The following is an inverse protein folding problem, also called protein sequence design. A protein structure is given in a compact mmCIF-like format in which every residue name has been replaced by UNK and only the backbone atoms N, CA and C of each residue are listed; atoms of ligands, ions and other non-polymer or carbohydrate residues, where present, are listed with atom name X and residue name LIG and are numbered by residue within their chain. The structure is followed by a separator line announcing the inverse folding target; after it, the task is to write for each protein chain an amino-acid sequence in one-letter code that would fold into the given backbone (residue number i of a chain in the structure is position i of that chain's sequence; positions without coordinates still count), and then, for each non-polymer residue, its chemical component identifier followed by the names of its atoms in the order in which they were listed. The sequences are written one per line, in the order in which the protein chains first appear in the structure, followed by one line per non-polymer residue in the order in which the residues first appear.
data_IF_945531310192
#
_entry.id   IF_945531310192
#
_cell.length_a   1.000
_cell.length_b   1.000
_cell.length_c   1.000
_cell.angle_alpha   90.00
_cell.angle_beta   90.00
_cell.angle_gamma   90.00
#
_symmetry.space_group_name_H-M   'P 1'
#
loop_
_entity.id
_entity.type
_entity.pdbx_description
1 polymer ?
#
# COMPACT_ATOMS: atom_id res chain seq x y z
N UNK A 1 22.23 -7.98 -1.75
CA UNK A 1 22.69 -8.88 -1.19
C UNK A 1 24.26 -8.57 -1.45
N UNK A 2 24.69 -7.56 -1.00
CA UNK A 2 26.26 -6.96 -0.79
C UNK A 2 27.26 -8.52 -0.42
N UNK A 3 27.83 -9.48 -0.87
CA UNK A 3 28.43 -10.32 -0.11
C UNK A 3 29.86 -10.02 0.74
N UNK A 4 30.02 -8.35 0.63
CA UNK A 4 31.14 -8.10 1.74
C UNK A 4 30.37 -7.74 2.81
N UNK A 5 29.34 -7.45 3.37
CA UNK A 5 28.80 -7.82 4.56
C UNK A 5 28.12 -9.52 5.16
N UNK A 6 28.40 -9.44 3.92
CA UNK A 6 28.16 -11.51 4.23
C UNK A 6 29.35 -11.85 5.09
N UNK A 7 30.38 -11.66 4.28
CA UNK A 7 31.75 -11.94 4.71
C UNK A 7 32.75 -11.09 6.11
N UNK A 8 31.90 -9.58 6.45
CA UNK A 8 32.29 -9.23 8.02
C UNK A 8 31.56 -9.95 8.85
N UNK A 9 30.27 -10.64 8.73
CA UNK A 9 29.30 -11.36 9.90
C UNK A 9 30.15 -13.01 10.13
N UNK A 10 31.06 -13.29 9.40
CA UNK A 10 31.45 -14.64 8.81
C UNK A 10 33.22 -13.86 9.64
N UNK A 11 33.89 -13.13 9.40
CA UNK A 11 35.54 -12.32 10.43
C UNK A 11 34.51 -12.20 11.69
N UNK A 12 33.55 -11.72 11.71
CA UNK A 12 32.87 -11.30 13.45
C UNK A 12 32.49 -12.66 14.26
N UNK A 13 32.14 -13.33 13.75
CA UNK A 13 31.70 -15.07 14.30
C UNK A 13 29.91 -14.56 14.63
N UNK A 14 29.09 -13.50 14.08
CA UNK A 14 28.22 -12.99 14.99
C UNK A 14 27.12 -14.21 15.11
N UNK A 15 26.87 -14.56 16.17
CA UNK A 15 25.76 -15.72 16.77
C UNK A 15 24.53 -14.90 15.43
N UNK A 16 23.55 -16.64 14.68
CA UNK A 16 22.88 -16.40 13.59
C UNK A 16 21.90 -15.35 13.90
N UNK A 17 21.32 -15.14 15.13
CA UNK A 17 19.89 -14.46 15.37
C UNK A 17 20.45 -13.19 15.17
N UNK A 18 21.93 -12.48 15.73
CA UNK A 18 22.06 -11.39 15.04
C UNK A 18 22.22 -11.15 13.97
N UNK A 19 23.20 -12.02 13.51
CA UNK A 19 22.69 -11.56 11.69
C UNK A 19 21.90 -11.65 11.26
N UNK A 20 20.53 -12.06 11.34
CA UNK A 20 18.96 -12.29 11.35
C UNK A 20 18.51 -10.70 11.13
N UNK A 21 18.47 -10.83 12.24
CA UNK A 21 18.20 -9.13 13.32
C UNK A 21 18.41 -7.97 12.24
N UNK A 22 20.30 -7.59 12.13
CA UNK A 22 20.66 -6.51 11.91
C UNK A 22 21.76 -6.74 10.38
N UNK A 23 21.35 -7.52 9.38
CA UNK A 23 21.58 -8.04 8.08
C UNK A 23 20.65 -8.14 7.60
N UNK A 24 19.71 -9.68 7.68
CA UNK A 24 18.35 -9.82 6.98
C UNK A 24 17.28 -8.62 6.97
N UNK A 25 17.31 -8.19 7.98
CA UNK A 25 15.49 -7.33 8.47
C UNK A 25 15.57 -6.44 8.18
N UNK A 26 16.74 -5.06 8.20
CA UNK A 26 16.68 -3.95 7.50
C UNK A 26 16.91 -4.15 5.55
N UNK A 27 17.80 -5.29 4.94
CA UNK A 27 17.88 -5.39 3.40
C UNK A 27 16.36 -5.53 2.81
N UNK A 28 15.52 -6.32 3.85
CA UNK A 28 14.27 -6.75 2.91
C UNK A 28 13.49 -5.79 3.45
N UNK A 29 13.25 -5.15 4.38
CA UNK A 29 12.24 -3.66 4.80
C UNK A 29 11.97 -2.93 3.56
N UNK A 30 12.65 -2.67 2.66
CA UNK A 30 12.12 -1.52 1.87
C UNK A 30 11.47 -2.60 1.09
N UNK A 31 11.62 -3.54 0.36
CA UNK A 31 11.44 -4.62 -0.60
C UNK A 31 9.92 -4.65 -0.15
N UNK A 32 9.80 -5.10 1.34
CA UNK A 32 8.30 -5.21 1.94
C UNK A 32 7.73 -4.10 1.89
N UNK A 33 7.81 -3.20 1.85
CA UNK A 33 7.38 -1.93 1.56
C UNK A 33 7.16 -1.15 0.34
N UNK A 34 7.87 -1.67 -0.54
CA UNK A 34 7.43 -1.78 -2.10
C UNK A 34 6.31 -2.70 -2.22
N UNK A 35 6.14 -3.69 -1.84
CA UNK A 35 5.26 -4.64 -2.24
C UNK A 35 4.05 -4.22 -1.66
N UNK A 36 4.05 -3.84 -0.17
CA UNK A 36 2.65 -3.58 0.44
C UNK A 36 2.39 -1.91 -0.22
N UNK A 37 3.09 -1.42 -0.67
CA UNK A 37 2.56 -0.30 -1.30
C UNK A 37 1.55 -0.35 -2.68
N UNK A 38 2.29 -1.74 -3.35
CA UNK A 38 1.92 -1.98 -4.47
C UNK A 38 0.52 -2.90 -4.58
N UNK A 39 0.68 -3.53 -3.14
CA UNK A 39 -0.69 -4.37 -3.22
C UNK A 39 -1.81 -3.49 -2.43
N UNK A 40 -1.53 -2.82 -1.65
CA UNK A 40 -2.63 -1.94 -1.22
C UNK A 40 -3.34 -0.70 -2.35
N UNK A 41 -2.60 -0.54 -3.26
CA UNK A 41 -3.17 0.51 -4.54
C UNK A 41 -3.58 -0.74 -5.24
N UNK A 42 -3.30 -1.79 -5.70
CA UNK A 42 -3.94 -3.08 -6.52
C UNK A 42 -5.49 -3.67 -5.79
N UNK A 43 -5.63 -4.03 -4.47
CA UNK A 43 -6.64 -3.81 -3.65
C UNK A 43 -8.01 -2.82 -3.48
N UNK A 44 -7.22 -1.43 -3.50
CA UNK A 44 -8.15 -0.67 -3.60
C UNK A 44 -8.98 -0.32 -4.92
N UNK A 45 -8.34 -0.11 -6.01
CA UNK A 45 -8.69 -0.30 -7.37
C UNK A 45 -9.68 -1.87 -7.52
N UNK A 46 -9.44 -2.57 -7.12
CA UNK A 46 -10.44 -3.97 -7.29
C UNK A 46 -11.67 -3.78 -6.67
N UNK A 47 -11.60 -3.22 -5.03
CA UNK A 47 -12.58 -2.74 -4.41
C UNK A 47 -13.54 -2.16 -4.46
N UNK A 48 -13.01 -0.91 -5.34
CA UNK A 48 -14.11 -0.22 -6.23
C UNK A 48 -14.54 -0.77 -7.22
N UNK A 49 -13.83 -1.50 -8.00
CA UNK A 49 -14.65 -1.83 -9.36
C UNK A 49 -15.48 -2.83 -8.15
N UNK A 50 -15.60 -3.98 -7.49
CA UNK A 50 -16.35 -4.94 -6.95
C UNK A 50 -17.23 -4.22 -6.67
N UNK A 51 -17.64 -2.88 -5.57
CA UNK A 51 -18.46 -1.84 -5.15
C UNK A 51 -19.42 -1.92 -6.84
N UNK A 52 -19.00 -1.32 -7.53
CA UNK A 52 -19.40 -0.70 -8.87
C UNK A 52 -20.22 -1.97 -9.61
N UNK A 53 -19.73 -3.31 -9.50
CA UNK A 53 -20.18 -4.29 -9.92
C UNK A 53 -21.74 -4.85 -8.95
N UNK A 54 -21.34 -4.81 -7.31
CA UNK A 54 -22.19 -5.41 -6.46
C UNK A 54 -23.77 -4.42 -6.24
N UNK A 55 -23.60 -3.69 -6.96
CA UNK A 55 -24.44 -2.33 -6.65
C UNK A 55 -24.91 -2.36 -5.04
N UNK A 56 -24.56 -2.20 -4.28
CA UNK A 56 -24.99 -2.14 -2.81
C UNK A 56 -25.55 -0.56 -2.83
N UNK A 57 -26.74 -0.81 -1.68
CA UNK A 57 -27.62 0.76 -1.91
C UNK A 57 -26.84 1.24 -0.56
N UNK A 58 -26.68 2.47 -1.29
CA UNK A 58 -25.80 3.70 -0.61
C UNK A 58 -24.08 4.17 -0.80
N UNK A 59 -23.77 3.14 -1.71
CA UNK A 59 -22.53 3.14 -1.82
C UNK A 59 -21.92 4.21 -3.17
N UNK A 60 -20.98 4.60 -2.88
CA UNK A 60 -20.38 5.42 -4.71
C UNK A 60 -20.45 4.88 -5.67
N UNK A 61 -20.43 3.79 -6.02
CA UNK A 61 -20.76 2.66 -7.11
C UNK A 61 -22.41 2.66 -7.75
N UNK A 62 -23.17 2.78 -6.64
CA UNK A 62 -24.73 3.32 -7.36
C UNK A 62 -24.70 4.51 -7.51
N UNK A 63 -24.12 5.29 -6.71
CA UNK A 63 -24.04 6.81 -7.42
C UNK A 63 -23.60 7.18 -8.39
N UNK A 64 -22.60 6.55 -8.72
CA UNK A 64 -21.79 6.52 -10.14
C UNK A 64 -22.52 5.76 -11.52
N UNK A 65 -23.28 4.76 -11.11
CA UNK A 65 -24.32 4.11 -11.78
C UNK A 65 -25.59 4.57 -12.22
N UNK A 66 -26.13 5.68 -11.19
CA UNK A 66 -27.13 6.10 -11.34
C UNK A 66 -26.67 7.45 -12.12
N UNK A 67 -25.81 8.40 -12.09
CA UNK A 67 -25.61 8.87 -12.73
C UNK A 67 -25.28 8.85 -14.59
N UNK A 68 -24.51 7.68 -14.37
CA UNK A 68 -24.49 6.76 -15.90
C UNK A 68 -25.84 6.44 -16.34
N UNK A 69 -27.16 6.09 -15.65
CA UNK A 69 -27.86 5.67 -16.18
C UNK A 69 -28.81 7.43 -16.64
N UNK A 70 -28.88 8.46 -16.01
CA UNK A 70 -29.37 9.22 -15.86
C UNK A 70 -28.65 10.63 -16.64
N UNK A 71 -27.33 9.95 -17.25
CA UNK A 71 -26.92 10.80 -18.68
C UNK A 71 -25.85 12.44 -18.03
N UNK A 72 -25.90 11.95 -16.81
CA UNK A 72 -25.78 13.54 -15.72
C UNK A 72 -24.15 13.07 -15.99
N UNK A 73 -23.36 13.82 -16.95
CA UNK A 73 -21.94 13.98 -17.25
C UNK A 73 -21.74 14.82 -16.15
N UNK A 74 -21.79 15.71 -15.61
CA UNK A 74 -21.28 16.52 -14.50
C UNK A 74 -21.29 15.73 -12.97
N UNK A 75 -22.67 14.98 -12.68
CA UNK A 75 -22.05 13.81 -11.47
C UNK A 75 -21.54 13.10 -12.06
N UNK A 76 -21.13 12.29 -12.81
CA UNK A 76 -20.10 11.15 -13.23
C UNK A 76 -18.67 11.39 -13.19
N UNK A 77 -18.48 12.43 -13.67
CA UNK A 77 -17.18 13.10 -13.49
C UNK A 77 -16.95 13.84 -11.89
N UNK A 78 -17.82 14.62 -11.27
CA UNK A 78 -17.49 14.81 -9.89
C UNK A 78 -17.60 13.44 -8.98
N UNK A 79 -17.94 12.13 -9.24
CA UNK A 79 -17.92 11.21 -8.56
C UNK A 79 -16.41 10.35 -8.93
N UNK A 80 -16.01 10.47 -9.81
CA UNK A 80 -14.78 10.14 -10.92
C UNK A 80 -13.80 10.69 -9.64
N UNK A 81 -14.06 11.80 -9.59
CA UNK A 81 -12.74 12.70 -9.16
C UNK A 81 -12.82 12.42 -7.36
N UNK A 82 -13.94 12.40 -6.77
CA UNK A 82 -13.56 11.75 -5.65
C UNK A 82 -13.55 10.40 -5.03
N UNK A 83 -13.22 9.44 -6.00
CA UNK A 83 -12.49 8.06 -6.54
C UNK A 83 -11.42 8.45 -6.25
N UNK A 84 -10.74 9.10 -7.08
CA UNK A 84 -9.63 9.02 -7.77
C UNK A 84 -9.20 9.92 -6.04
N UNK A 85 -9.64 10.85 -5.37
CA UNK A 85 -9.13 11.66 -4.42
C UNK A 85 -8.84 10.97 -3.38
N UNK A 86 -9.87 9.86 -3.33
CA UNK A 86 -10.30 9.02 -1.90
C UNK A 86 -9.26 8.04 -2.41
N UNK A 87 -8.52 7.41 -3.65
CA UNK A 87 -7.28 6.49 -3.82
C UNK A 87 -5.95 6.91 -3.30
N UNK A 88 -6.03 8.28 -3.30
CA UNK A 88 -4.72 9.04 -3.25
C UNK A 88 -4.53 9.34 -1.78
N UNK A 89 -5.47 9.73 -1.22
CA UNK A 89 -5.70 9.94 0.12
C UNK A 89 -4.82 8.55 1.04
N UNK A 90 -6.19 7.53 1.08
CA UNK A 90 -5.77 6.21 1.25
C UNK A 90 -4.36 5.60 0.97
N UNK A 91 -3.85 5.68 -0.29
CA UNK A 91 -2.66 5.30 -0.59
C UNK A 91 -1.77 5.99 0.39
N UNK A 92 -1.65 7.49 0.44
CA UNK A 92 -0.71 7.95 1.33
C UNK A 92 -0.83 8.06 2.75
N UNK A 93 -2.26 7.74 3.41
CA UNK A 93 -2.19 7.11 4.25
C UNK A 93 -1.92 6.00 5.28
N UNK A 94 -1.98 4.83 4.34
CA UNK A 94 -1.18 3.40 4.18
C UNK A 94 -0.05 4.01 4.01
N UNK A 95 0.79 4.75 3.19
CA UNK A 95 2.21 4.24 3.30
C UNK A 95 2.68 5.10 4.12
N UNK A 96 2.44 6.23 4.87
CA UNK A 96 2.77 6.99 5.79
C UNK A 96 2.65 6.01 7.56
N UNK A 97 1.73 5.09 7.11
CA UNK A 97 1.42 4.27 8.26
C UNK A 97 2.48 2.97 8.51
N UNK A 98 3.07 2.54 7.15
CA UNK A 98 4.16 1.73 7.40
C UNK A 98 5.33 2.42 7.30
N UNK A 99 6.25 3.72 6.76
CA UNK A 99 7.06 4.28 7.34
C UNK A 99 7.24 4.51 8.77
N UNK A 100 5.90 4.90 9.31
CA UNK A 100 5.45 4.96 11.04
C UNK A 100 6.11 3.92 11.62
N UNK A 101 5.30 2.89 11.18
CA UNK A 101 5.67 1.60 11.52
C UNK A 101 7.23 1.09 11.67
N UNK A 102 7.71 1.43 10.53
CA UNK A 102 8.74 0.65 10.24
C UNK A 102 10.08 1.99 10.98
N UNK A 103 10.05 3.15 10.99
CA UNK A 103 10.74 3.88 12.05
C UNK A 103 10.56 3.09 13.27
N UNK A 104 9.63 3.14 14.19
CA UNK A 104 9.25 2.40 14.99
C UNK A 104 10.37 0.85 15.31
N UNK A 105 10.20 0.20 14.17
CA UNK A 105 10.92 -1.40 14.31
C UNK A 105 12.45 -1.30 14.21
N UNK A 106 12.86 0.07 13.34
CA UNK A 106 14.11 0.20 13.72
C UNK A 106 15.18 1.06 14.50
N UNK A 107 14.05 1.55 15.77
CA UNK A 107 14.79 1.74 16.64
C UNK A 107 15.96 2.99 16.61
N UNK A 108 15.20 3.84 16.55
CA UNK A 108 15.98 5.78 17.21
C UNK A 108 14.98 5.88 17.45
#
# INVERSE_FOLDING_TARGET
MDGKMLEMAQVFKIPFRRRLRFIYIPEVIPFYQAAATLSNAMSFKAGIAAEIIGLPQGSIGERLYEAKIYLNTPELFAWTIVIIVLSIVFNRAFSAFINYVMNKLEGK
#
